data_IF_887723633580
#
_entry.id   IF_887723633580
#
_cell.length_a   1.000
_cell.length_b   1.000
_cell.length_c   1.000
_cell.angle_alpha   90.00
_cell.angle_beta   90.00
_cell.angle_gamma   90.00
#
_symmetry.space_group_name_H-M   'P 1'
#
loop_
_entity.id
_entity.type
_entity.pdbx_description
1 polymer ?
#
# COMPACT_ATOMS: atom_id res chain seq x y z
N UNK A 1 21.20 1.77 18.29
CA UNK A 1 19.67 2.49 18.82
C UNK A 1 19.31 1.13 18.31
N UNK A 2 18.49 0.75 20.01
CA UNK A 2 17.53 -0.68 19.13
C UNK A 2 16.23 0.01 19.07
N UNK A 3 15.96 -0.77 17.23
CA UNK A 3 14.43 -0.09 16.39
C UNK A 3 13.18 0.21 17.72
N UNK A 4 12.55 1.06 17.35
CA UNK A 4 11.47 1.27 18.21
C UNK A 4 10.19 -0.14 17.74
N UNK A 5 9.93 -0.69 18.91
CA UNK A 5 8.56 -1.89 18.75
C UNK A 5 7.29 -1.27 18.36
N UNK A 6 7.37 -0.30 18.27
CA UNK A 6 5.86 0.70 18.03
C UNK A 6 5.26 1.33 15.90
N UNK A 7 6.87 1.46 15.75
CA UNK A 7 7.24 1.90 14.30
C UNK A 7 7.83 0.88 13.30
N UNK A 8 7.88 1.46 12.19
CA UNK A 8 8.55 0.28 11.38
C UNK A 8 9.62 1.03 11.02
N UNK A 9 10.88 0.25 10.43
CA UNK A 9 12.19 1.13 10.06
C UNK A 9 11.78 1.95 8.57
N UNK A 10 12.70 2.35 8.45
CA UNK A 10 12.39 3.26 6.91
C UNK A 10 13.48 2.14 6.00
N UNK A 11 14.32 1.33 6.52
CA UNK A 11 15.01 0.61 5.43
C UNK A 11 14.47 -0.88 5.77
N UNK A 12 12.88 -1.09 5.82
CA UNK A 12 12.45 -1.92 5.97
C UNK A 12 12.40 -3.00 4.18
N UNK A 13 12.57 -4.15 4.43
CA UNK A 13 12.18 -4.72 3.29
C UNK A 13 11.41 -5.11 2.26
N UNK A 14 11.32 -4.74 0.86
CA UNK A 14 10.18 -4.90 0.31
C UNK A 14 10.92 -6.11 -0.60
N UNK A 15 9.27 -7.29 -0.63
CA UNK A 15 10.04 -8.19 -1.63
C UNK A 15 8.38 -8.07 -2.73
N UNK A 16 8.61 -8.02 -4.13
CA UNK A 16 7.68 -8.01 -4.83
C UNK A 16 7.53 -9.77 -5.30
N UNK A 17 5.77 -10.44 -5.54
CA UNK A 17 5.59 -11.44 -5.80
C UNK A 17 6.14 -11.90 -7.05
N UNK A 18 6.71 -12.65 -7.51
CA UNK A 18 6.89 -13.34 -8.88
C UNK A 18 5.54 -14.11 -9.01
N UNK A 19 5.13 -13.93 -9.74
CA UNK A 19 3.92 -14.40 -10.34
C UNK A 19 3.53 -14.19 -11.65
N UNK A 20 4.63 -14.13 -12.68
CA UNK A 20 4.28 -13.24 -13.92
C UNK A 20 4.35 -14.70 -14.83
N UNK A 21 5.25 -15.69 -14.71
CA UNK A 21 5.31 -16.89 -15.50
C UNK A 21 4.35 -18.18 -15.18
N UNK A 22 4.34 -18.21 -14.24
CA UNK A 22 2.93 -18.85 -13.61
C UNK A 22 1.31 -18.40 -14.14
N UNK A 23 0.98 -16.73 -14.28
CA UNK A 23 0.21 -16.08 -14.87
C UNK A 23 -0.08 -16.40 -16.10
N UNK A 24 0.95 -16.12 -16.73
CA UNK A 24 1.19 -16.78 -18.66
C UNK A 24 0.70 -18.17 -18.32
N UNK A 25 1.26 -19.07 -17.70
CA UNK A 25 1.09 -20.73 -18.51
C UNK A 25 -1.02 -21.00 -18.41
N UNK A 26 -1.70 -19.77 -17.67
CA UNK A 26 -3.08 -19.67 -17.32
C UNK A 26 -3.51 -19.47 -18.69
N UNK A 27 -4.67 -20.74 -19.14
CA UNK A 27 -6.09 -20.48 -20.18
C UNK A 27 -6.37 -19.28 -20.01
N UNK A 28 -7.55 -18.83 -21.09
CA UNK A 28 -7.56 -17.24 -21.01
C UNK A 28 -8.86 -17.79 -19.83
N UNK A 29 -9.84 -18.63 -19.67
CA UNK A 29 -10.50 -19.19 -19.04
C UNK A 29 -10.22 -19.47 -17.30
N UNK A 30 -9.01 -19.81 -17.51
CA UNK A 30 -8.58 -19.66 -15.82
C UNK A 30 -7.98 -18.06 -15.77
N UNK A 31 -7.25 -18.18 -16.73
CA UNK A 31 -6.68 -16.04 -16.10
C UNK A 31 -8.40 -15.31 -15.81
N UNK A 32 -9.78 -15.52 -16.37
CA UNK A 32 -11.01 -14.99 -15.71
C UNK A 32 -11.30 -15.63 -14.36
N UNK A 33 -11.33 -16.73 -13.87
CA UNK A 33 -11.40 -17.28 -12.92
C UNK A 33 -10.83 -16.67 -11.81
N UNK A 34 -9.49 -16.89 -12.50
CA UNK A 34 -8.36 -15.97 -11.70
C UNK A 34 -8.71 -14.46 -11.15
N UNK A 35 -9.10 -13.73 -12.14
CA UNK A 35 -9.40 -12.63 -12.25
C UNK A 35 -10.56 -12.41 -11.23
N UNK A 36 -11.83 -12.54 -11.64
CA UNK A 36 -13.00 -12.58 -10.45
C UNK A 36 -13.21 -13.50 -8.87
N UNK A 37 -11.96 -13.94 -8.92
CA UNK A 37 -12.04 -15.03 -7.07
C UNK A 37 -10.81 -13.76 -6.60
N UNK A 38 -9.66 -13.09 -7.22
CA UNK A 38 -9.12 -12.23 -6.97
C UNK A 38 -9.88 -10.80 -6.48
N UNK A 39 -10.51 -10.25 -7.33
CA UNK A 39 -11.73 -9.16 -7.43
C UNK A 39 -12.32 -9.47 -5.91
N UNK A 40 -12.84 -11.03 -5.63
CA UNK A 40 -13.85 -10.89 -4.39
C UNK A 40 -12.75 -11.45 -3.42
N UNK A 41 -12.00 -11.84 -3.39
CA UNK A 41 -11.05 -11.49 -1.96
C UNK A 41 -10.37 -10.43 -2.07
N UNK A 42 -10.15 -9.51 -2.57
CA UNK A 42 -9.91 -8.19 -2.72
C UNK A 42 -11.15 -7.36 -1.98
N UNK A 43 -12.29 -7.17 -2.33
CA UNK A 43 -13.15 -6.99 -1.30
C UNK A 43 -13.61 -7.22 -0.30
N UNK A 44 -13.23 -9.01 -0.15
CA UNK A 44 -13.54 -9.40 1.74
C UNK A 44 -12.68 -8.73 2.42
N UNK A 45 -10.93 -8.71 2.09
CA UNK A 45 -10.48 -8.27 2.42
C UNK A 45 -10.65 -7.02 2.94
N UNK A 46 -11.37 -6.16 2.92
CA UNK A 46 -11.75 -4.70 3.22
C UNK A 46 -12.31 -4.96 4.48
N UNK A 47 -12.85 -5.99 4.77
CA UNK A 47 -13.47 -6.13 6.22
C UNK A 47 -12.80 -6.77 7.48
N UNK A 48 -11.52 -7.00 6.95
CA UNK A 48 -10.29 -6.92 8.27
C UNK A 48 -9.71 -5.71 8.79
N UNK A 49 -10.15 -4.65 8.21
CA UNK A 49 -10.04 -3.14 8.59
C UNK A 49 -11.05 -2.78 9.53
N UNK A 50 -12.29 -3.57 9.54
CA UNK A 50 -13.08 -3.17 10.75
C UNK A 50 -12.58 -4.37 12.02
N UNK A 51 -12.12 -5.40 11.66
CA UNK A 51 -11.61 -6.46 12.54
C UNK A 51 -10.38 -6.35 13.09
N UNK A 52 -9.49 -5.31 12.89
CA UNK A 52 -8.13 -4.51 13.23
C UNK A 52 -8.55 -3.73 14.20
N UNK A 53 -8.83 -2.34 14.40
CA UNK A 53 -9.53 -1.46 15.26
C UNK A 53 -10.29 -0.37 14.45
N UNK A 54 -11.30 0.41 15.46
CA UNK A 54 -12.24 1.27 15.16
C UNK A 54 -11.56 2.28 13.99
N UNK A 55 -10.20 2.51 14.22
CA UNK A 55 -9.21 3.74 13.04
C UNK A 55 -9.26 3.16 11.99
N UNK A 56 -8.75 1.89 12.11
CA UNK A 56 -8.61 1.37 10.74
C UNK A 56 -9.00 1.90 9.30
N UNK A 57 -10.49 1.43 9.38
CA UNK A 57 -11.30 1.85 8.12
C UNK A 57 -10.88 3.10 7.72
N UNK A 58 -10.80 4.26 8.66
CA UNK A 58 -10.39 5.71 8.62
C UNK A 58 -9.50 6.01 8.23
N UNK A 59 -8.47 5.60 8.48
CA UNK A 59 -7.11 5.74 7.91
C UNK A 59 -6.81 5.27 6.70
N UNK A 60 -7.22 3.92 6.32
CA UNK A 60 -7.02 3.56 5.21
C UNK A 60 -8.13 4.50 4.04
N UNK A 61 -9.35 5.09 4.45
CA UNK A 61 -9.73 5.76 3.49
C UNK A 61 -9.06 6.86 3.38
N UNK A 62 -8.60 7.50 4.45
CA UNK A 62 -7.92 8.75 4.31
C UNK A 62 -6.81 8.45 3.00
N UNK A 63 -5.52 7.38 3.61
CA UNK A 63 -4.96 7.44 2.40
C UNK A 63 -5.37 6.79 1.03
N UNK A 64 -6.11 6.63 0.59
CA UNK A 64 -6.89 6.36 -0.08
C UNK A 64 -7.19 7.56 -1.27
N UNK A 65 -7.91 8.44 -0.14
CA UNK A 65 -8.00 9.23 -0.82
C UNK A 65 -7.13 10.46 -1.44
N UNK A 66 -6.26 10.80 -0.30
CA UNK A 66 -4.69 11.07 -0.22
C UNK A 66 -3.92 10.84 -1.90
N UNK A 67 -3.43 9.30 -2.06
CA UNK A 67 -2.77 9.16 -3.35
C UNK A 67 -3.79 9.06 -4.31
N UNK A 68 -4.84 8.80 -4.54
CA UNK A 68 -5.87 9.16 -5.53
C UNK A 68 -6.08 10.55 -5.76
N UNK A 69 -5.74 11.51 -5.15
CA UNK A 69 -6.05 12.43 -5.19
C UNK A 69 -5.00 13.25 -6.00
N UNK A 70 -4.00 12.92 -5.86
CA UNK A 70 -2.68 13.48 -6.30
C UNK A 70 -1.15 12.48 -6.26
N UNK A 71 -0.80 12.63 -6.81
CA UNK A 71 0.15 11.41 -7.47
C UNK A 71 1.90 11.65 -5.98
N UNK A 72 2.66 10.65 -6.05
CA UNK A 72 3.34 10.92 -5.51
C UNK A 72 4.91 12.00 -5.46
N UNK A 73 4.92 11.93 -6.89
CA UNK A 73 5.48 13.14 -6.96
C UNK A 73 5.12 14.83 -6.49
N UNK A 74 4.02 15.15 -6.89
CA UNK A 74 3.30 15.61 -6.92
C UNK A 74 2.82 15.91 -5.31
N UNK A 75 2.36 15.36 -4.49
CA UNK A 75 2.35 14.75 -3.53
C UNK A 75 3.92 15.11 -2.36
N UNK A 76 4.99 14.31 -2.74
CA UNK A 76 6.27 15.24 -2.15
C UNK A 76 6.41 16.81 -2.02
N UNK A 77 6.20 17.25 -3.29
CA UNK A 77 6.27 18.92 -3.66
C UNK A 77 5.55 19.91 -2.62
N UNK A 78 4.14 19.26 -2.14
CA UNK A 78 3.08 20.06 -1.70
C UNK A 78 3.99 19.35 -0.18
N UNK A 79 3.89 18.05 0.16
CA UNK A 79 4.48 17.93 1.78
C UNK A 79 5.69 19.18 1.90
N UNK A 80 6.62 19.08 0.68
CA UNK A 80 7.90 20.21 1.27
C UNK A 80 7.28 21.65 1.18
N UNK A 81 6.02 21.99 0.22
CA UNK A 81 5.69 23.42 0.71
C UNK A 81 5.31 24.13 1.97
N UNK A 82 4.97 23.00 2.46
CA UNK A 82 4.36 23.16 4.01
C UNK A 82 5.55 22.71 5.17
N UNK A 83 6.64 22.63 4.65
CA UNK A 83 7.45 22.63 5.49
C UNK A 83 8.09 20.96 6.27
N UNK A 84 7.23 19.85 5.58
CA UNK A 84 7.94 18.61 5.64
C UNK A 84 9.28 18.51 5.05
N UNK A 85 9.97 17.91 5.42
CA UNK A 85 11.19 17.58 4.98
C UNK A 85 11.32 16.30 4.10
N UNK A 86 12.21 16.43 3.45
CA UNK A 86 12.36 14.91 2.32
C UNK A 86 12.01 13.61 3.14
N UNK A 87 13.24 13.41 4.48
CA UNK A 87 13.39 12.30 5.09
C UNK A 87 12.10 12.02 6.09
N UNK A 88 11.43 13.25 6.68
CA UNK A 88 9.66 12.67 7.16
C UNK A 88 8.75 12.26 5.79
N UNK A 89 9.03 12.81 4.78
CA UNK A 89 7.88 12.18 3.92
C UNK A 89 8.34 10.95 3.22
N UNK A 90 9.65 10.47 3.21
CA UNK A 90 9.91 8.55 2.98
C UNK A 90 9.63 8.08 4.13
N UNK A 91 9.40 8.56 5.62
CA UNK A 91 8.86 8.30 6.58
C UNK A 91 7.60 7.44 6.69
N UNK A 92 6.78 8.32 5.58
CA UNK A 92 4.99 8.32 4.86
C UNK A 92 5.13 7.21 4.47
N UNK A 93 6.10 7.11 3.26
CA UNK A 93 6.18 6.26 2.44
C UNK A 93 6.37 4.37 2.53
N UNK A 94 7.28 4.55 3.47
CA UNK A 94 8.73 3.51 3.90
C UNK A 94 8.56 2.34 2.78
N UNK A 95 9.00 3.33 1.38
CA UNK A 95 9.59 2.18 0.30
C UNK A 95 10.86 2.65 0.02
N UNK A 96 11.49 1.41 0.37
CA UNK A 96 13.11 1.59 0.14
C UNK A 96 13.33 2.38 -1.18
N UNK A 97 14.14 3.27 -1.34
CA UNK A 97 14.64 3.97 -2.41
C UNK A 97 15.74 3.16 -3.57
#
# INVERSE_FOLDING_TARGET
MVDSQYILPNDIGISVLDCQNAFWLLSKEEKLYAHYISRASWYGGLVVLLQTSPESPAIYVLLQKLFRAQPLSELQETATSVGITSEEYQVTLRIPA
#
